data_IF_598076605340
#
_entry.id   IF_598076605340
#
_cell.length_a   1.000
_cell.length_b   1.000
_cell.length_c   1.000
_cell.angle_alpha   90.00
_cell.angle_beta   90.00
_cell.angle_gamma   90.00
#
_symmetry.space_group_name_H-M   'P 1'
#
loop_
_entity.id
_entity.type
_entity.pdbx_description
1 polymer ?
#
# COMPACT_ATOMS: atom_id res chain seq x y z
N UNK A 1 -30.40 9.72 -16.42
CA UNK A 1 -31.61 8.98 -16.24
C UNK A 1 -31.75 8.20 -15.08
N UNK A 2 -32.57 7.55 -14.22
CA UNK A 2 -32.54 6.90 -12.68
C UNK A 2 -33.09 5.70 -13.08
N UNK A 3 -33.58 4.71 -14.06
CA UNK A 3 -34.22 3.66 -14.40
C UNK A 3 -33.79 2.79 -14.62
N UNK A 4 -31.76 3.15 -14.78
CA UNK A 4 -31.00 1.95 -15.38
C UNK A 4 -31.13 1.54 -16.97
N UNK A 5 -31.56 2.18 -17.48
CA UNK A 5 -31.96 2.19 -19.00
C UNK A 5 -31.43 3.60 -20.28
N UNK A 6 -31.06 3.36 -21.00
CA UNK A 6 -30.80 4.53 -22.26
C UNK A 6 -31.34 3.77 -22.80
N UNK A 7 -32.22 4.69 -24.03
CA UNK A 7 -32.46 4.48 -25.44
C UNK A 7 -31.30 4.87 -26.30
N UNK A 8 -31.12 4.41 -27.31
CA UNK A 8 -30.07 4.54 -28.35
C UNK A 8 -30.31 5.65 -28.75
N UNK A 9 -30.89 6.54 -28.67
CA UNK A 9 -31.31 7.98 -29.18
C UNK A 9 -29.97 8.64 -28.19
N UNK A 10 -30.41 8.60 -26.84
CA UNK A 10 -30.18 9.28 -25.46
C UNK A 10 -28.42 8.47 -25.65
N UNK A 11 -28.09 7.50 -25.60
CA UNK A 11 -26.31 7.00 -25.81
C UNK A 11 -25.65 7.87 -27.02
N UNK A 12 -26.62 7.67 -28.22
CA UNK A 12 -25.77 8.74 -29.46
C UNK A 12 -25.96 10.35 -29.07
N UNK A 13 -26.45 10.95 -28.37
CA UNK A 13 -26.51 12.60 -27.52
C UNK A 13 -25.49 12.52 -26.94
N UNK A 14 -25.43 11.74 -25.32
CA UNK A 14 -24.22 11.27 -24.73
C UNK A 14 -22.91 11.21 -25.58
N UNK A 15 -22.65 10.62 -26.51
CA UNK A 15 -21.04 10.41 -27.10
C UNK A 15 -20.85 11.61 -27.38
N UNK A 16 -21.68 12.69 -28.15
CA UNK A 16 -21.59 14.51 -29.09
C UNK A 16 -21.04 14.95 -27.70
N UNK A 17 -21.55 14.84 -26.33
CA UNK A 17 -21.25 15.81 -25.12
C UNK A 17 -20.23 15.36 -23.97
N UNK A 18 -19.60 16.75 -24.16
CA UNK A 18 -17.89 15.98 -23.41
C UNK A 18 -18.28 15.85 -22.27
N UNK A 19 -19.16 16.65 -21.59
CA UNK A 19 -19.68 16.23 -20.04
C UNK A 19 -20.01 15.00 -19.80
N UNK A 20 -20.91 14.11 -20.90
CA UNK A 20 -21.29 12.77 -20.61
C UNK A 20 -20.38 12.06 -21.11
N UNK A 21 -19.35 11.90 -22.09
CA UNK A 21 -18.34 11.21 -22.22
C UNK A 21 -17.70 10.55 -21.07
N UNK A 22 -16.96 11.48 -20.26
CA UNK A 22 -16.59 10.78 -18.97
C UNK A 22 -17.34 9.85 -18.42
N UNK A 23 -18.47 10.32 -18.17
CA UNK A 23 -19.39 9.11 -17.55
C UNK A 23 -19.54 7.80 -18.53
N UNK A 24 -19.55 8.34 -19.58
CA UNK A 24 -20.08 6.66 -20.33
C UNK A 24 -18.47 5.61 -20.24
N UNK A 25 -17.40 6.17 -20.01
CA UNK A 25 -16.18 5.34 -19.67
C UNK A 25 -16.08 4.94 -18.49
N UNK A 26 -17.50 4.39 -17.71
CA UNK A 26 -17.84 3.72 -16.53
C UNK A 26 -19.26 2.79 -17.22
N UNK A 27 -19.61 2.65 -18.47
CA UNK A 27 -20.80 1.78 -18.51
C UNK A 27 -20.37 0.55 -18.85
N UNK A 28 -21.10 -0.29 -18.45
CA UNK A 28 -21.12 -1.79 -18.74
C UNK A 28 -22.17 -2.20 -19.55
N UNK A 29 -21.85 -2.22 -20.78
CA UNK A 29 -23.43 -2.98 -21.59
C UNK A 29 -23.01 -4.36 -21.98
N UNK A 30 -24.07 -5.19 -22.13
CA UNK A 30 -24.82 -6.79 -22.28
C UNK A 30 -25.28 -6.73 -24.09
N UNK A 31 -24.43 -6.70 -24.84
CA UNK A 31 -25.00 -6.28 -26.19
C UNK A 31 -24.45 -7.01 -27.20
N UNK A 32 -25.71 -7.64 -28.42
CA UNK A 32 -25.18 -8.58 -29.84
C UNK A 32 -23.83 -8.29 -30.13
N UNK A 33 -22.99 -9.15 -30.33
CA UNK A 33 -21.48 -8.92 -30.91
C UNK A 33 -21.42 -8.85 -31.81
N UNK A 34 -20.58 -8.53 -32.84
CA UNK A 34 -19.91 -8.65 -34.13
C UNK A 34 -19.08 -10.40 -34.25
N UNK A 35 -18.79 -10.28 -32.81
CA UNK A 35 -18.31 -11.48 -32.59
C UNK A 35 -18.97 -12.94 -32.74
N UNK A 36 -20.40 -12.77 -32.65
CA UNK A 36 -21.17 -13.74 -33.33
C UNK A 36 -21.91 -14.03 -33.90
N UNK A 37 -22.55 -12.31 -34.69
CA UNK A 37 -23.14 -12.25 -35.52
C UNK A 37 -22.43 -11.91 -36.72
N UNK A 38 -22.94 -12.52 -38.16
CA UNK A 38 -22.31 -12.28 -39.60
C UNK A 38 -22.95 -11.26 -39.92
N UNK A 39 -22.26 -11.15 -41.42
CA UNK A 39 -23.14 -10.42 -42.06
C UNK A 39 -24.65 -10.30 -42.77
N UNK A 40 -24.88 -11.82 -42.71
CA UNK A 40 -26.48 -11.80 -42.39
C UNK A 40 -27.35 -11.98 -41.81
N UNK A 41 -27.06 -11.70 -40.55
CA UNK A 41 -27.27 -11.44 -38.93
C UNK A 41 -28.37 -10.34 -39.20
N UNK A 42 -29.72 -10.11 -38.75
CA UNK A 42 -30.65 -9.30 -38.28
C UNK A 42 -30.18 -7.94 -38.07
N UNK A 43 -28.53 -8.00 -37.09
CA UNK A 43 -28.14 -6.74 -36.40
C UNK A 43 -27.44 -5.95 -37.19
N UNK A 44 -27.24 -6.41 -38.49
CA UNK A 44 -26.30 -5.90 -39.84
C UNK A 44 -26.88 -5.68 -40.84
N UNK A 45 -28.11 -6.02 -41.03
CA UNK A 45 -28.99 -6.14 -42.37
C UNK A 45 -29.37 -4.74 -42.96
N UNK A 46 -29.82 -4.14 -42.05
CA UNK A 46 -30.27 -2.49 -42.15
C UNK A 46 -28.80 -1.58 -42.11
N UNK A 47 -27.74 -1.64 -41.87
CA UNK A 47 -26.80 -1.27 -42.07
C UNK A 47 -25.88 -1.15 -43.28
N UNK A 48 -25.81 -2.27 -43.68
CA UNK A 48 -25.59 -2.93 -44.89
C UNK A 48 -26.37 -2.39 -45.92
N UNK A 49 -27.40 -2.65 -46.40
CA UNK A 49 -28.70 -2.27 -46.87
C UNK A 49 -28.43 -1.04 -47.17
N UNK A 50 -28.33 -0.62 -46.28
CA UNK A 50 -28.64 1.68 -46.53
C UNK A 50 -26.97 1.20 -47.49
N UNK A 51 -25.59 0.70 -47.14
CA UNK A 51 -24.53 1.16 -47.59
C UNK A 51 -24.73 0.81 -49.21
N UNK A 52 -25.10 -0.27 -49.44
CA UNK A 52 -25.64 -0.54 -50.75
C UNK A 52 -25.72 0.85 -52.02
N UNK A 53 -26.47 2.02 -51.80
CA UNK A 53 -27.24 2.76 -52.15
C UNK A 53 -25.79 4.06 -52.16
N UNK A 54 -25.04 4.41 -50.69
CA UNK A 54 -24.78 5.25 -50.46
C UNK A 54 -22.70 5.10 -50.83
N UNK A 55 -22.64 3.63 -50.39
CA UNK A 55 -21.01 3.35 -50.32
C UNK A 55 -20.54 1.83 -50.87
N UNK A 56 -21.29 1.41 -51.79
CA UNK A 56 -20.62 -0.06 -51.70
C UNK A 56 -19.89 -0.61 -52.00
N UNK A 57 -18.71 0.28 -52.02
CA UNK A 57 -16.89 -0.57 -51.88
C UNK A 57 -16.89 -0.27 -50.19
N UNK A 58 -17.28 -0.15 -49.69
CA UNK A 58 -17.24 0.17 -48.50
C UNK A 58 -17.98 -1.33 -47.37
N UNK A 59 -19.14 -1.34 -48.06
CA UNK A 59 -20.28 -2.48 -48.27
C UNK A 59 -19.59 -4.09 -48.21
N UNK A 60 -18.80 -3.98 -49.37
CA UNK A 60 -18.26 -5.23 -49.41
C UNK A 60 -16.59 -5.36 -48.46
N UNK A 61 -16.18 -4.75 -48.36
CA UNK A 61 -15.35 -4.24 -47.41
C UNK A 61 -15.99 -4.47 -45.25
N UNK A 62 -16.53 -4.08 -45.70
CA UNK A 62 -17.58 -4.73 -44.00
C UNK A 62 -17.74 -5.91 -43.89
N UNK A 63 -18.76 -6.48 -45.06
CA UNK A 63 -19.20 -7.50 -45.11
C UNK A 63 -18.11 -8.57 -45.04
N UNK A 64 -17.06 -8.12 -45.42
CA UNK A 64 -15.64 -9.73 -45.65
C UNK A 64 -15.15 -9.21 -43.80
N UNK A 65 -15.23 -8.04 -43.60
CA UNK A 65 -14.86 -7.83 -42.14
C UNK A 65 -15.38 -8.52 -41.19
N UNK A 66 -17.10 -8.35 -41.10
CA UNK A 66 -17.74 -8.98 -40.28
C UNK A 66 -17.60 -10.75 -40.04
N UNK A 67 -17.40 -11.44 -41.81
CA UNK A 67 -17.53 -13.00 -41.45
C UNK A 67 -15.74 -12.86 -41.16
N UNK A 68 -15.08 -12.42 -40.81
CA UNK A 68 -13.60 -12.40 -40.28
C UNK A 68 -13.70 -12.67 -38.72
N UNK A 69 -14.85 -11.60 -38.44
CA UNK A 69 -14.83 -11.30 -36.99
C UNK A 69 -15.71 -11.93 -36.10
N UNK A 70 -16.43 -13.00 -36.57
CA UNK A 70 -17.56 -13.90 -35.90
C UNK A 70 -16.73 -15.53 -35.08
N UNK A 71 -15.56 -15.30 -34.70
CA UNK A 71 -14.83 -15.75 -33.96
C UNK A 71 -15.42 -16.60 -32.44
N UNK A 72 -16.38 -15.79 -31.60
CA UNK A 72 -17.19 -16.69 -30.93
C UNK A 72 -18.17 -17.57 -31.13
N UNK A 73 -19.23 -17.10 -31.86
CA UNK A 73 -20.26 -18.41 -32.75
C UNK A 73 -19.51 -19.57 -32.79
N UNK A 74 -18.09 -19.66 -33.40
CA UNK A 74 -16.97 -20.97 -33.78
C UNK A 74 -16.74 -21.42 -32.48
N UNK A 75 -16.29 -20.76 -31.27
CA UNK A 75 -15.68 -21.44 -30.15
C UNK A 75 -17.11 -21.81 -29.36
N UNK A 76 -18.40 -20.93 -29.55
CA UNK A 76 -19.60 -21.47 -29.30
C UNK A 76 -20.53 -22.55 -29.53
N UNK A 77 -20.16 -22.90 -30.61
CA UNK A 77 -20.46 -24.22 -31.63
C UNK A 77 -19.66 -25.20 -31.04
N UNK A 78 -18.40 -25.12 -30.50
CA UNK A 78 -17.45 -26.64 -29.56
C UNK A 78 -17.74 -26.76 -28.40
N UNK A 79 -19.02 -26.14 -27.46
CA UNK A 79 -18.78 -26.38 -26.36
C UNK A 79 -18.97 -25.11 -25.35
N UNK A 80 -18.34 -23.66 -25.51
CA UNK A 80 -17.92 -23.20 -24.79
C UNK A 80 -19.00 -22.16 -24.59
N UNK A 81 -19.53 -21.91 -23.66
CA UNK A 81 -20.83 -21.25 -23.28
C UNK A 81 -20.51 -19.73 -22.94
N UNK A 82 -20.29 -18.79 -24.20
CA UNK A 82 -20.01 -17.80 -24.51
C UNK A 82 -21.42 -16.86 -24.68
N UNK A 83 -22.15 -17.23 -25.81
CA UNK A 83 -23.16 -17.10 -25.73
C UNK A 83 -23.11 -15.73 -26.99
N UNK A 84 -24.16 -14.87 -27.25
CA UNK A 84 -24.51 -14.22 -28.41
C UNK A 84 -23.99 -13.05 -28.15
N UNK A 85 -24.17 -12.34 -26.67
CA UNK A 85 -23.92 -11.10 -25.77
C UNK A 85 -23.28 -11.21 -25.37
N UNK A 86 -21.55 -10.93 -25.24
CA UNK A 86 -20.63 -10.38 -24.36
C UNK A 86 -21.38 -9.04 -23.58
N UNK A 87 -20.63 -9.04 -22.27
CA UNK A 87 -20.46 -7.90 -21.81
C UNK A 87 -19.15 -7.08 -22.32
N UNK A 88 -19.45 -5.57 -23.03
CA UNK A 88 -18.43 -4.69 -23.05
C UNK A 88 -17.77 -4.15 -22.45
N UNK A 89 -16.92 -3.55 -21.39
CA UNK A 89 -16.52 -2.83 -20.58
C UNK A 89 -15.56 -2.09 -21.12
N UNK A 90 -15.48 -0.62 -20.57
CA UNK A 90 -14.41 0.02 -20.83
C UNK A 90 -12.94 -0.26 -19.98
N UNK A 91 -11.42 -0.66 -20.97
CA UNK A 91 -10.59 -1.80 -20.20
C UNK A 91 -9.68 -1.24 -19.33
N UNK A 92 -9.85 0.43 -19.45
CA UNK A 92 -9.41 0.80 -17.39
C UNK A 92 -10.67 0.21 -16.35
N UNK A 93 -11.59 0.17 -16.09
CA UNK A 93 -12.91 -0.14 -15.38
C UNK A 93 -12.30 -1.71 -15.04
N UNK A 94 -12.12 -2.39 -15.96
CA UNK A 94 -12.18 -4.04 -16.39
C UNK A 94 -10.77 -4.40 -15.69
N UNK A 95 -9.44 -3.18 -15.76
CA UNK A 95 -8.64 -3.86 -15.23
C UNK A 95 -8.78 -3.19 -13.40
N UNK A 96 -8.94 -1.95 -13.37
CA UNK A 96 -9.75 -1.79 -11.72
C UNK A 96 -10.67 -2.76 -11.19
N UNK A 97 -11.38 -4.03 -11.88
CA UNK A 97 -12.26 -4.98 -11.58
C UNK A 97 -11.44 -5.70 -11.37
N UNK A 98 -10.69 -6.07 -12.24
CA UNK A 98 -9.58 -7.36 -12.15
C UNK A 98 -8.36 -6.94 -10.94
N UNK A 99 -7.95 -6.15 -10.54
CA UNK A 99 -7.59 -5.19 -10.00
C UNK A 99 -7.87 -5.70 -8.37
N UNK A 100 -8.87 -6.30 -8.27
CA UNK A 100 -9.72 -7.15 -6.85
C UNK A 100 -8.29 -6.69 -5.64
N UNK A 101 -8.55 -5.63 -4.84
CA UNK A 101 -7.34 -5.49 -3.70
C UNK A 101 -7.34 -6.43 -2.89
N UNK A 102 -6.02 -6.47 -3.01
CA UNK A 102 -5.21 -7.92 -2.09
C UNK A 102 -6.04 -7.85 -0.80
N UNK A 103 -7.13 -9.16 -1.04
CA UNK A 103 -7.98 -9.04 0.27
C UNK A 103 -7.26 -9.62 1.46
N UNK A 104 -7.45 -8.24 2.41
CA UNK A 104 -6.55 -8.41 3.17
C UNK A 104 -6.64 -9.13 4.33
N UNK A 105 -6.02 -10.47 4.88
CA UNK A 105 -6.60 -11.78 5.55
C UNK A 105 -7.01 -11.47 7.10
N UNK A 106 -6.12 -10.10 7.43
CA UNK A 106 -6.30 -10.08 8.46
C UNK A 106 -6.29 -8.10 8.67
N UNK A 107 -6.85 -7.40 9.16
CA UNK A 107 -6.49 -6.23 9.70
C UNK A 107 -6.48 -5.62 10.83
N UNK A 108 -6.19 -4.80 11.35
CA UNK A 108 -6.24 -4.07 12.44
C UNK A 108 -7.05 -4.32 13.42
N UNK A 109 -7.08 -4.17 15.24
CA UNK A 109 -8.49 -4.08 15.73
C UNK A 109 -8.89 -2.82 16.12
N UNK A 110 -8.50 -2.01 15.98
CA UNK A 110 -8.77 -0.35 15.43
C UNK A 110 -8.42 0.34 14.40
N UNK A 111 -9.78 0.60 14.21
CA UNK A 111 -10.23 2.12 13.26
C UNK A 111 -9.23 2.82 12.85
N UNK A 112 -8.51 3.31 13.90
CA UNK A 112 -7.37 4.46 13.68
C UNK A 112 -6.28 4.31 14.33
N UNK A 113 -4.77 4.46 13.88
CA UNK A 113 -3.82 4.20 14.57
C UNK A 113 -3.62 4.37 16.25
N UNK A 114 -2.78 3.92 16.80
CA UNK A 114 -3.20 3.73 18.55
C UNK A 114 -2.17 5.19 18.66
N UNK A 115 -2.51 5.37 20.03
CA UNK A 115 -1.96 6.73 20.21
C UNK A 115 -0.38 6.44 20.99
N UNK A 116 -0.41 5.55 21.11
CA UNK A 116 1.11 4.86 21.05
C UNK A 116 2.11 3.65 20.36
N UNK A 117 1.32 4.89 19.02
CA UNK A 117 2.26 4.52 17.59
C UNK A 117 3.17 4.88 17.17
N UNK A 118 4.09 4.94 16.90
CA UNK A 118 5.54 5.69 16.24
C UNK A 118 5.87 6.84 16.51
N UNK A 119 4.34 7.48 16.17
CA UNK A 119 4.52 9.10 15.47
C UNK A 119 3.22 9.71 16.45
N UNK A 120 2.59 8.87 17.42
CA UNK A 120 1.66 9.06 18.90
C UNK A 120 1.98 10.09 19.67
N UNK A 121 0.87 10.18 20.19
CA UNK A 121 1.28 11.75 21.63
C UNK A 121 1.76 10.95 22.86
N UNK A 122 1.69 9.20 22.61
CA UNK A 122 2.10 8.48 23.59
C UNK A 122 3.74 7.33 22.95
N UNK A 123 4.11 8.18 22.14
CA UNK A 123 5.14 6.88 21.07
C UNK A 123 6.38 6.93 22.09
N UNK A 124 6.31 7.41 23.45
CA UNK A 124 7.19 6.32 24.26
C UNK A 124 6.93 5.27 25.04
N UNK A 125 5.39 5.03 24.77
CA UNK A 125 4.82 3.40 25.08
C UNK A 125 4.58 2.32 23.91
N UNK A 126 5.83 2.91 22.68
CA UNK A 126 5.46 1.97 21.16
C UNK A 126 5.08 0.60 21.48
N UNK A 127 3.25 0.66 21.48
CA UNK A 127 2.98 -1.24 21.02
C UNK A 127 3.79 -1.80 20.42
N UNK A 128 4.59 -1.74 19.15
CA UNK A 128 5.57 -2.63 18.78
C UNK A 128 7.25 -2.55 18.77
N UNK A 129 7.23 -1.88 19.91
CA UNK A 129 8.45 -1.92 20.57
C UNK A 129 9.53 -3.52 20.47
N UNK A 130 10.18 -3.03 20.44
CA UNK A 130 11.44 -4.92 20.63
C UNK A 130 11.35 -4.90 22.22
N UNK A 131 11.10 -6.53 22.45
CA UNK A 131 11.50 -6.82 23.35
C UNK A 131 12.31 -6.80 24.62
N UNK A 132 13.77 -6.11 23.59
CA UNK A 132 14.83 -6.16 24.22
C UNK A 132 14.95 -4.05 24.59
N UNK A 133 13.96 -3.75 24.03
CA UNK A 133 13.82 -1.93 24.34
C UNK A 133 14.04 -1.97 26.29
N UNK A 134 14.91 -1.12 26.94
CA UNK A 134 14.28 -1.07 28.40
C UNK A 134 13.59 -0.06 28.48
N UNK A 135 13.59 1.12 27.53
CA UNK A 135 12.44 1.97 27.59
C UNK A 135 10.72 1.94 27.28
N UNK A 136 10.70 0.32 26.29
CA UNK A 136 9.44 0.24 25.89
C UNK A 136 8.62 -0.18 27.07
N UNK A 137 8.62 0.69 27.99
CA UNK A 137 7.08 0.36 28.31
C UNK A 137 5.88 -0.57 28.77
N UNK A 138 5.09 -0.60 29.59
CA UNK A 138 4.33 -1.65 30.15
C UNK A 138 3.60 -2.03 29.31
N UNK A 139 3.45 -1.80 27.95
CA UNK A 139 2.55 -1.85 26.82
C UNK A 139 2.61 -3.16 26.10
N UNK A 140 3.83 -3.49 26.33
CA UNK A 140 4.36 -4.68 25.52
C UNK A 140 4.52 -5.97 26.25
N UNK A 141 4.35 -7.21 25.23
CA UNK A 141 4.35 -8.79 25.38
C UNK A 141 5.78 -9.05 26.91
N UNK A 142 5.27 -9.72 27.64
CA UNK A 142 6.42 -10.55 28.24
C UNK A 142 6.94 -9.90 29.71
N UNK A 143 6.70 -8.43 29.71
CA UNK A 143 7.04 -7.58 30.68
C UNK A 143 6.73 -8.35 32.15
N UNK A 144 7.65 -7.70 33.07
CA UNK A 144 7.31 -8.07 34.52
C UNK A 144 6.86 -7.18 34.91
N UNK A 145 5.88 -7.56 35.97
CA UNK A 145 4.36 -6.83 36.64
C UNK A 145 4.72 -7.36 38.26
N UNK A 146 4.42 -6.32 38.82
CA UNK A 146 4.06 -6.50 40.48
C UNK A 146 5.45 -7.36 40.75
N UNK A 147 6.56 -6.48 40.62
CA UNK A 147 8.16 -6.87 40.85
C UNK A 147 7.99 -8.76 40.27
N UNK A 148 8.17 -8.66 39.21
CA UNK A 148 8.29 -9.55 38.53
C UNK A 148 7.31 -10.82 39.24
N UNK A 149 6.56 -10.66 39.66
CA UNK A 149 5.27 -11.79 39.89
C UNK A 149 4.06 -12.48 38.81
N UNK A 150 4.09 -11.87 37.87
CA UNK A 150 3.70 -12.03 36.98
C UNK A 150 4.30 -11.41 35.27
N UNK A 151 4.39 -11.57 34.37
CA UNK A 151 4.48 -11.03 33.05
C UNK A 151 2.94 -10.17 32.67
N UNK A 152 3.10 -9.51 31.30
CA UNK A 152 2.26 -8.84 30.68
C UNK A 152 1.68 -10.02 29.30
N UNK A 153 0.56 -10.07 29.14
CA UNK A 153 0.22 -11.48 28.27
C UNK A 153 -0.32 -10.87 26.97
N UNK A 154 -0.60 -9.58 26.95
CA UNK A 154 -0.68 -8.93 25.67
C UNK A 154 -0.12 -7.44 24.76
N UNK A 155 -0.46 -7.04 24.02
CA UNK A 155 -0.09 -5.76 23.66
C UNK A 155 -1.02 -5.02 23.88
N UNK A 156 -0.70 -4.04 24.47
CA UNK A 156 -1.93 -2.79 25.03
C UNK A 156 -1.74 -1.90 23.70
N UNK A 157 -2.79 -1.05 23.26
CA UNK A 157 -2.97 -0.53 21.92
C UNK A 157 -3.68 1.07 22.88
N UNK A 158 -2.96 2.02 22.86
CA UNK A 158 -3.71 3.08 23.47
C UNK A 158 -4.51 3.74 22.54
N UNK A 159 -5.61 4.33 23.13
CA UNK A 159 -6.62 4.83 22.33
C UNK A 159 -7.07 6.36 23.02
N UNK A 160 -7.72 7.09 21.76
CA UNK A 160 -8.97 7.93 22.88
C UNK A 160 -10.22 6.86 23.07
N UNK A 161 -11.40 7.83 24.23
CA UNK A 161 -12.07 7.49 24.81
C UNK A 161 -12.92 6.55 23.92
N UNK A 162 -13.72 5.26 23.96
CA UNK A 162 -14.14 4.68 23.01
C UNK A 162 -14.22 4.57 21.75
N UNK A 163 -12.72 4.13 21.54
CA UNK A 163 -12.75 4.19 19.64
C UNK A 163 -13.27 2.67 19.59
N UNK A 164 -13.50 2.59 18.46
CA UNK A 164 -14.09 1.38 17.68
C UNK A 164 -13.10 0.07 17.77
N UNK A 165 -13.11 -1.11 17.92
CA UNK A 165 -13.10 -2.30 17.43
C UNK A 165 -13.73 -2.88 16.74
N UNK A 166 -12.60 -3.35 16.02
CA UNK A 166 -13.20 -4.37 15.10
C UNK A 166 -12.51 -5.66 15.30
N UNK A 167 -13.37 -6.99 14.39
CA UNK A 167 -12.89 -8.02 14.73
C UNK A 167 -11.68 -8.22 13.30
N UNK A 168 -10.71 -8.88 13.49
CA UNK A 168 -9.35 -8.45 12.56
C UNK A 168 -9.17 -9.77 11.58
N UNK A 169 -10.45 -10.23 11.57
CA UNK A 169 -10.54 -11.69 10.23
C UNK A 169 -11.81 -11.82 10.64
N UNK A 170 -12.71 -13.13 10.05
CA UNK A 170 -13.55 -13.80 10.08
C UNK A 170 -13.34 -14.42 11.36
N UNK A 171 -14.61 -14.32 12.06
CA UNK A 171 -14.65 -15.91 12.74
C UNK A 171 -16.10 -16.18 13.77
N UNK A 172 -16.39 -16.81 14.57
CA UNK A 172 -16.88 -16.80 15.73
C UNK A 172 -16.49 -16.43 17.01
N UNK A 173 -17.71 -15.48 17.97
CA UNK A 173 -17.64 -15.32 19.11
C UNK A 173 -17.72 -15.95 20.48
N UNK A 174 -17.01 -16.92 20.90
CA UNK A 174 -16.53 -17.85 21.76
C UNK A 174 -16.90 -17.79 23.70
N UNK A 175 -16.78 -16.44 23.93
CA UNK A 175 -16.61 -16.01 25.27
C UNK A 175 -16.62 -14.30 25.26
N UNK A 176 -18.01 -14.01 25.91
CA UNK A 176 -17.89 -12.74 26.61
C UNK A 176 -17.78 -12.82 28.38
N UNK A 177 -17.44 -11.74 28.52
CA UNK A 177 -16.88 -11.87 30.36
C UNK A 177 -16.67 -10.47 30.70
N UNK A 178 -16.64 -10.62 31.85
CA UNK A 178 -16.22 -9.33 33.23
C UNK A 178 -14.60 -9.10 32.76
N UNK A 179 -13.88 -8.62 32.82
CA UNK A 179 -12.68 -8.32 32.94
C UNK A 179 -12.02 -7.29 33.74
N UNK A 180 -10.66 -7.01 33.85
CA UNK A 180 -9.79 -5.98 34.76
C UNK A 180 -10.04 -4.71 34.87
N UNK A 181 -10.34 -4.34 35.88
CA UNK A 181 -10.44 -2.91 36.16
C UNK A 181 -12.03 -2.20 35.79
N UNK A 182 -13.26 -3.56 35.70
CA UNK A 182 -14.31 -2.86 35.67
C UNK A 182 -15.01 -2.98 34.11
N UNK A 183 -14.08 -3.45 32.99
CA UNK A 183 -14.21 -3.63 31.43
C UNK A 183 -14.19 -4.84 31.70
N UNK A 184 -14.79 -5.24 30.29
CA UNK A 184 -14.88 -6.45 29.77
C UNK A 184 -13.98 -7.26 28.70
N UNK A 185 -14.30 -8.46 28.45
CA UNK A 185 -13.38 -8.59 27.39
C UNK A 185 -14.14 -9.88 26.15
N UNK A 186 -14.10 -9.74 24.90
CA UNK A 186 -14.28 -10.39 23.85
C UNK A 186 -13.46 -11.45 23.51
N UNK A 187 -13.75 -12.67 23.09
CA UNK A 187 -12.51 -13.67 22.86
C UNK A 187 -13.35 -14.64 21.68
N UNK A 188 -13.10 -14.56 20.44
CA UNK A 188 -13.16 -15.23 18.89
C UNK A 188 -12.02 -15.77 18.16
N UNK A 189 -12.73 -16.83 18.08
CA UNK A 189 -11.84 -17.81 17.24
C UNK A 189 -12.05 -17.25 15.48
N UNK A 190 -10.89 -17.31 15.55
CA UNK A 190 -10.64 -16.61 13.83
C UNK A 190 -10.07 -17.49 13.08
N UNK A 191 -10.68 -17.94 11.45
CA UNK A 191 -10.27 -18.43 10.87
C UNK A 191 -9.62 -17.62 9.25
N UNK A 192 -9.02 -17.57 9.37
CA UNK A 192 -8.25 -16.90 8.28
C UNK A 192 -8.68 -17.65 6.47
N UNK A 193 -8.27 -17.06 5.28
CA UNK A 193 -8.83 -17.73 3.67
C UNK A 193 -7.42 -18.77 3.50
N UNK A 194 -5.75 -18.28 4.06
CA UNK A 194 -5.17 -19.29 4.11
C UNK A 194 -4.78 -20.31 4.67
N UNK A 195 -6.14 -20.38 5.60
CA UNK A 195 -6.15 -21.63 7.02
C UNK A 195 -5.48 -21.59 8.13
N UNK A 196 -5.05 -20.07 8.42
CA UNK A 196 -4.71 -20.06 9.90
C UNK A 196 -5.97 -20.30 10.75
N UNK A 197 -5.81 -20.70 11.97
CA UNK A 197 -6.89 -20.66 13.04
C UNK A 197 -6.21 -20.42 14.26
N UNK A 198 -6.96 -19.44 14.89
CA UNK A 198 -6.53 -19.02 16.29
C UNK A 198 -7.43 -18.36 17.30
N UNK A 199 -7.19 -18.19 18.41
CA UNK A 199 -7.99 -17.55 19.38
C UNK A 199 -7.38 -15.92 19.60
N UNK A 200 -8.31 -14.92 19.43
CA UNK A 200 -7.88 -13.17 19.96
C UNK A 200 -8.65 -12.89 21.01
N UNK A 201 -8.10 -12.38 21.90
CA UNK A 201 -9.11 -12.06 23.15
C UNK A 201 -8.74 -10.30 23.20
N UNK A 202 -9.68 -9.63 22.90
CA UNK A 202 -10.36 -8.06 22.64
C UNK A 202 -10.20 -7.49 24.20
N UNK A 203 -9.69 -7.37 24.96
CA UNK A 203 -9.43 -7.22 26.23
C UNK A 203 -9.95 -5.62 26.89
N UNK A 204 -10.02 -5.12 28.04
CA UNK A 204 -10.85 -3.78 27.97
C UNK A 204 -11.37 -2.89 27.43
N UNK A 205 -12.76 -3.85 26.96
CA UNK A 205 -13.86 -3.47 26.36
C UNK A 205 -15.19 -2.68 27.30
N UNK A 206 -15.36 -2.07 26.76
CA UNK A 206 -17.03 -1.21 27.14
C UNK A 206 -17.96 -2.00 27.43
N UNK A 207 -18.59 -2.19 28.69
CA UNK A 207 -19.65 -3.51 28.30
C UNK A 207 -20.97 -3.01 27.32
N UNK A 208 -21.63 -1.92 27.64
CA UNK A 208 -22.91 -1.04 27.10
C UNK A 208 -22.49 -1.14 25.47
N UNK A 209 -21.35 -1.36 25.26
CA UNK A 209 -20.58 -1.15 23.78
C UNK A 209 -20.85 -2.47 22.88
N UNK A 210 -20.84 -3.30 23.35
CA UNK A 210 -20.50 -4.83 22.83
C UNK A 210 -22.06 -5.13 21.77
N UNK A 211 -21.51 -5.04 20.91
CA UNK A 211 -22.58 -5.43 19.63
C UNK A 211 -22.80 -6.89 19.56
N UNK A 212 -22.36 -7.60 19.80
CA UNK A 212 -22.04 -9.40 19.40
C UNK A 212 -22.66 -10.09 20.62
N UNK A 213 -22.63 -11.48 20.56
CA UNK A 213 -23.10 -12.25 21.10
C UNK A 213 -22.33 -13.42 21.11
N UNK A 214 -22.18 -14.18 22.14
CA UNK A 214 -21.47 -15.99 22.32
C UNK A 214 -21.90 -16.35 21.53
N UNK A 215 -21.68 -16.93 19.90
CA UNK A 215 -21.99 -17.97 18.72
C UNK A 215 -22.17 -17.10 17.73
N UNK A 216 -22.17 -15.71 17.68
CA UNK A 216 -22.78 -14.95 16.51
C UNK A 216 -20.73 -14.89 15.51
N UNK A 217 -21.37 -15.09 14.09
CA UNK A 217 -19.96 -15.01 12.97
C UNK A 217 -19.57 -13.55 12.92
N UNK A 218 -18.64 -13.01 12.86
CA UNK A 218 -18.04 -11.67 12.87
C UNK A 218 -17.60 -11.92 11.43
N UNK A 219 -17.21 -10.97 10.34
CA UNK A 219 -16.62 -10.71 9.31
C UNK A 219 -15.14 -9.86 9.57
N UNK A 220 -14.48 -10.30 8.54
CA UNK A 220 -13.16 -9.58 8.67
C UNK A 220 -13.60 -7.48 8.90
N UNK A 221 -13.28 -6.41 9.83
CA UNK A 221 -13.70 -5.34 9.60
C UNK A 221 -15.20 -5.08 10.53
N UNK A 222 -15.83 -5.92 10.88
CA UNK A 222 -17.19 -5.91 11.84
C UNK A 222 -16.70 -5.15 12.70
N UNK A 223 -17.73 -4.21 13.36
CA UNK A 223 -17.44 -3.27 14.77
C UNK A 223 -17.75 -5.03 16.26
N UNK A 224 -16.92 -4.78 16.88
CA UNK A 224 -17.99 -5.67 17.85
C UNK A 224 -17.81 -5.21 19.24
N UNK A 225 -16.73 -3.74 19.40
CA UNK A 225 -17.35 -2.81 20.86
C UNK A 225 -16.93 -1.89 20.38
N UNK A 226 -16.51 -1.01 21.72
CA UNK A 226 -15.50 0.24 21.89
C UNK A 226 -14.66 -0.19 23.21
N UNK A 227 -13.50 0.83 23.26
CA UNK A 227 -12.63 0.51 24.31
C UNK A 227 -13.07 1.26 26.06
N UNK A 228 -12.80 0.47 26.56
CA UNK A 228 -13.41 0.73 28.28
C UNK A 228 -12.44 1.67 28.85
N UNK A 229 -13.45 2.21 29.90
CA UNK A 229 -12.74 2.79 30.84
C UNK A 229 -12.02 1.95 32.00
N UNK A 230 -10.75 2.16 32.30
CA UNK A 230 -9.96 1.30 33.12
C UNK A 230 -10.74 1.91 34.78
N UNK A 231 -11.27 1.63 35.31
CA UNK A 231 -11.79 2.06 36.80
C UNK A 231 -11.42 0.81 37.90
N UNK A 232 -10.79 0.54 38.93
CA UNK A 232 -10.32 -0.35 39.97
C UNK A 232 -11.66 -0.34 40.93
N UNK A 233 -12.49 -0.60 40.84
CA UNK A 233 -13.93 -1.49 41.52
C UNK A 233 -14.34 -0.67 42.75
N UNK A 234 -12.95 -1.27 43.58
CA UNK A 234 -12.69 -1.24 45.18
C UNK A 234 -12.34 0.38 45.20
N UNK A 235 -11.63 1.06 43.92
CA UNK A 235 -10.54 2.15 44.77
C UNK A 235 -11.38 3.41 43.87
N UNK A 236 -12.28 3.04 43.07
CA UNK A 236 -12.84 4.27 42.01
C UNK A 236 -12.00 4.94 41.23
N UNK A 237 -11.06 4.15 40.79
CA UNK A 237 -9.45 5.76 40.27
C UNK A 237 -9.10 4.65 39.26
N UNK A 238 -8.63 5.55 37.75
CA UNK A 238 -8.01 5.23 36.89
C UNK A 238 -6.37 4.15 37.40
N UNK A 239 -5.93 3.56 37.09
CA UNK A 239 -4.61 2.61 37.47
C UNK A 239 -3.72 3.51 37.18
N UNK A 240 -4.18 4.95 36.58
CA UNK A 240 -2.30 5.70 36.29
C UNK A 240 -1.18 5.54 35.55
N UNK A 241 -1.88 4.66 34.17
CA UNK A 241 -1.23 4.08 32.94
C UNK A 241 -0.12 4.49 32.82
N UNK A 242 -0.56 6.06 31.89
CA UNK A 242 0.39 6.98 31.75
C UNK A 242 -0.01 8.20 32.67
N UNK A 243 1.42 8.75 33.65
CA UNK A 243 1.22 9.64 34.94
C UNK A 243 0.50 11.29 34.82
N UNK A 244 -0.51 10.89 34.86
CA UNK A 244 -1.39 12.45 34.97
C UNK A 244 -2.64 12.28 33.83
N UNK A 245 -3.08 11.24 32.82
CA UNK A 245 -3.62 10.98 31.85
C UNK A 245 -4.56 9.98 31.86
N UNK A 246 -6.00 10.14 31.55
CA UNK A 246 -6.69 8.88 31.52
C UNK A 246 -6.60 8.24 30.23
N UNK A 247 -6.37 7.18 30.31
CA UNK A 247 -6.08 6.68 28.75
C UNK A 247 -6.96 5.46 28.81
N UNK A 248 -7.40 5.36 27.45
CA UNK A 248 -8.32 4.29 27.00
C UNK A 248 -7.45 2.98 26.60
N UNK A 249 -7.30 2.03 26.41
CA UNK A 249 -6.64 0.79 25.33
C UNK A 249 -7.65 -0.39 24.99
N UNK A 250 -6.93 -1.08 24.43
CA UNK A 250 -7.48 -2.46 23.92
C UNK A 250 -5.85 -3.10 24.20
N UNK A 251 -6.68 -3.97 25.31
CA UNK A 251 -5.08 -5.38 25.73
C UNK A 251 -5.79 -6.33 24.77
N UNK A 252 -5.03 -6.65 23.50
CA UNK A 252 -5.01 -7.78 22.93
C UNK A 252 -3.75 -8.97 23.13
N UNK A 253 -4.69 -10.30 23.65
CA UNK A 253 -4.14 -11.33 24.03
C UNK A 253 -4.42 -12.30 22.29
N UNK A 254 -2.68 -13.18 22.03
CA UNK A 254 -3.11 -13.99 20.84
C UNK A 254 -3.12 -15.39 21.23
N UNK A 255 -3.80 -16.65 20.81
CA UNK A 255 -3.37 -17.64 21.11
C UNK A 255 -3.59 -18.80 20.18
N UNK A 256 -2.79 -20.20 19.56
CA UNK A 256 -2.34 -20.47 18.98
C UNK A 256 -2.89 -21.90 18.26
N UNK A 257 -3.05 -22.23 19.88
CA UNK A 257 -3.52 -24.20 20.10
C UNK A 257 -4.94 -24.09 20.44
N UNK A 258 -5.64 -24.74 19.00
CA UNK A 258 -7.42 -24.51 19.13
C UNK A 258 -7.71 -26.50 20.03
N UNK A 259 -6.61 -27.05 20.26
CA UNK A 259 -6.97 -28.15 20.39
C UNK A 259 -7.55 -28.29 22.00
N UNK A 260 -6.60 -26.97 22.70
CA UNK A 260 -6.83 -26.44 24.17
C UNK A 260 -8.29 -25.68 24.43
N UNK A 261 -8.87 -25.00 23.42
CA UNK A 261 -10.33 -24.73 23.60
C UNK A 261 -9.93 -23.49 23.63
N UNK A 262 -11.51 -22.99 24.29
CA UNK A 262 -11.39 -21.26 24.39
C UNK A 262 -10.52 -21.17 25.71
N UNK A 263 -9.54 -20.10 25.67
CA UNK A 263 -8.74 -19.36 26.58
C UNK A 263 -9.82 -18.88 27.65
N UNK A 264 -9.48 -19.20 29.08
CA UNK A 264 -10.12 -19.39 30.17
C UNK A 264 -10.00 -18.00 30.62
N UNK A 265 -11.22 -17.26 31.44
CA UNK A 265 -11.11 -15.82 31.97
C UNK A 265 -9.84 -15.86 33.07
N UNK A 266 -8.82 -15.58 33.15
CA UNK A 266 -7.58 -15.24 34.33
C UNK A 266 -7.86 -14.17 35.52
N UNK A 267 -9.01 -13.33 35.41
CA UNK A 267 -9.22 -12.53 36.29
C UNK A 267 -9.20 -12.65 37.66
N UNK A 268 -9.46 -14.14 38.30
CA UNK A 268 -9.72 -13.97 39.63
C UNK A 268 -9.11 -15.78 40.15
N UNK A 269 -7.83 -15.97 40.02
CA UNK A 269 -7.80 -17.31 40.78
C UNK A 269 -5.98 -17.40 41.49
N UNK A 270 -6.15 -18.70 42.31
CA UNK A 270 -5.15 -18.94 43.12
C UNK A 270 -3.78 -19.19 42.79
N UNK A 271 -3.70 -19.21 41.31
CA UNK A 271 -2.26 -19.59 40.22
C UNK A 271 -0.98 -18.35 40.27
N UNK A 272 0.11 -18.60 41.35
CA UNK A 272 1.07 -18.70 41.14
C UNK A 272 1.77 -18.15 39.82
N UNK A 273 2.52 -17.38 39.18
CA UNK A 273 3.16 -17.12 38.20
C UNK A 273 3.47 -17.40 36.93
N UNK A 274 2.88 -18.71 36.32
CA UNK A 274 3.31 -20.13 35.86
C UNK A 274 2.61 -20.83 35.31
N UNK A 275 0.66 -20.74 35.06
CA UNK A 275 -0.08 -21.36 34.25
C UNK A 275 -0.64 -20.30 33.55
N UNK A 276 -0.08 -19.59 33.04
CA UNK A 276 0.04 -19.03 31.16
C UNK A 276 -0.24 -20.41 30.35
N UNK A 277 -1.60 -20.26 29.81
CA UNK A 277 -1.46 -21.61 28.88
C UNK A 277 -0.15 -21.24 28.09
N UNK A 278 0.40 -22.45 27.02
CA UNK A 278 1.34 -22.69 26.59
C UNK A 278 1.41 -22.07 25.15
N UNK A 279 0.21 -21.42 24.90
CA UNK A 279 0.01 -21.63 23.37
C UNK A 279 -0.14 -20.01 23.41
N UNK A 280 -0.26 -19.25 24.35
CA UNK A 280 -0.59 -17.92 24.98
C UNK A 280 1.08 -16.97 23.82
N UNK A 281 0.89 -16.62 22.96
CA UNK A 281 1.77 -15.97 21.73
C UNK A 281 2.07 -14.62 22.10
N UNK A 282 3.21 -13.71 21.46
CA UNK A 282 3.10 -12.11 21.34
C UNK A 282 2.44 -11.63 20.29
N UNK A 283 1.48 -10.84 20.38
CA UNK A 283 0.26 -10.85 18.57
C UNK A 283 1.47 -9.78 17.86
N UNK A 284 2.34 -9.37 18.69
CA UNK A 284 3.25 -8.67 17.79
C UNK A 284 3.01 -8.45 16.02
N UNK A 285 3.49 -9.89 15.68
CA UNK A 285 3.61 -10.39 13.86
C UNK A 285 2.09 -10.43 13.13
N UNK A 286 0.79 -10.54 14.21
CA UNK A 286 -0.22 -10.41 13.30
C UNK A 286 -1.15 -9.11 13.56
N UNK A 287 -0.64 -8.10 14.89
CA UNK A 287 -0.59 -6.62 14.67
C UNK A 287 -0.22 -5.81 13.60
N UNK A 288 1.45 -6.65 13.59
CA UNK A 288 1.93 -5.85 12.29
C UNK A 288 1.12 -5.99 10.79
N UNK A 289 0.95 -7.44 10.63
CA UNK A 289 0.30 -7.66 9.06
C UNK A 289 -0.64 -6.28 9.45
N UNK A 290 -1.83 -6.85 10.19
CA UNK A 290 -3.15 -5.97 10.57
C UNK A 290 -2.98 -4.69 10.12
N UNK A 291 -1.36 -4.25 10.82
CA UNK A 291 -1.42 -2.41 10.72
C UNK A 291 -1.12 -1.73 9.33
N UNK A 292 -0.13 -3.02 8.38
CA UNK A 292 0.12 -2.56 6.98
C UNK A 292 -1.08 -2.63 6.49
N UNK A 293 -2.25 -3.75 6.87
CA UNK A 293 -2.80 -3.89 5.74
C UNK A 293 -4.22 -2.72 5.98
N UNK A 294 -4.39 -2.28 6.84
CA UNK A 294 -5.22 -1.23 7.06
C UNK A 294 -5.06 0.02 7.20
N UNK A 295 -3.45 0.83 7.77
CA UNK A 295 -3.13 1.63 7.90
C UNK A 295 -1.80 2.31 6.88
N UNK A 296 -1.03 1.22 6.29
CA UNK A 296 -0.08 1.52 5.12
C UNK A 296 -0.44 1.94 3.81
N UNK A 297 -1.67 1.20 3.48
CA UNK A 297 -2.25 1.46 1.80
C UNK A 297 -2.93 3.31 1.96
N UNK A 298 -2.78 3.64 3.32
CA UNK A 298 -3.34 4.90 3.72
C UNK A 298 -2.34 6.16 3.82
N UNK A 299 -1.13 5.43 4.07
CA UNK A 299 0.15 6.47 4.01
C UNK A 299 0.63 6.67 2.35
N UNK A 300 0.07 6.03 1.62
CA UNK A 300 0.60 5.89 -0.29
C UNK A 300 -0.70 6.93 -0.44
N UNK A 301 -1.61 7.73 -0.08
CA UNK A 301 -2.34 8.41 -0.22
C UNK A 301 -2.43 9.86 0.20
N UNK A 302 -1.83 10.22 1.15
CA UNK A 302 -1.93 11.81 1.64
C UNK A 302 0.39 12.21 1.35
N UNK A 303 0.27 13.45 1.05
CA UNK A 303 1.44 13.56 0.89
C UNK A 303 2.46 14.12 2.14
N UNK A 304 3.58 13.86 2.82
CA UNK A 304 4.26 14.04 4.19
C UNK A 304 5.08 15.03 4.34
N UNK A 305 5.07 15.34 5.10
CA UNK A 305 6.26 16.23 5.57
C UNK A 305 7.89 15.77 5.23
N UNK A 306 8.97 16.25 4.12
CA UNK A 306 10.01 16.14 3.37
C UNK A 306 10.65 16.07 4.71
N UNK A 307 10.69 16.14 5.84
CA UNK A 307 11.87 15.99 6.73
C UNK A 307 11.53 14.37 7.64
N UNK A 308 10.57 13.88 7.26
CA UNK A 308 10.13 12.78 7.71
C UNK A 308 10.45 11.48 6.13
N UNK A 309 10.37 11.63 5.23
CA UNK A 309 10.95 11.03 4.32
C UNK A 309 12.23 10.49 3.71
N UNK A 310 12.83 9.41 3.18
CA UNK A 310 13.78 9.18 2.78
C UNK A 310 13.77 8.15 1.16
N UNK A 311 14.78 7.89 1.13
CA UNK A 311 14.93 6.78 0.05
C UNK A 311 14.15 5.48 0.12
N UNK A 312 13.50 5.43 -0.63
CA UNK A 312 12.92 3.96 -0.91
C UNK A 312 13.70 2.61 -1.25
N UNK A 313 13.50 1.23 -0.50
CA UNK A 313 14.22 0.27 -1.19
C UNK A 313 13.79 0.52 -2.78
N UNK A 314 12.50 0.48 -3.24
CA UNK A 314 12.08 0.82 -4.09
C UNK A 314 12.50 1.82 -5.55
N UNK A 315 13.00 3.28 -4.74
CA UNK A 315 13.74 4.01 -5.32
C UNK A 315 15.48 4.11 -5.65
N UNK A 316 15.80 2.98 -4.40
CA UNK A 316 16.93 2.99 -4.47
C UNK A 316 17.35 1.88 -5.89
N UNK A 317 16.24 0.92 -5.82
CA UNK A 317 16.53 -0.09 -7.05
C UNK A 317 15.97 0.81 -8.43
N UNK A 318 15.46 1.33 -8.59
CA UNK A 318 15.36 2.13 -9.96
C UNK A 318 16.08 2.95 -10.32
N UNK A 319 17.37 3.87 -8.97
CA UNK A 319 18.11 4.48 -9.69
C UNK A 319 19.17 3.07 -9.78
N UNK A 320 19.72 2.25 -9.20
CA UNK A 320 20.39 1.17 -9.61
C UNK A 320 19.92 0.55 -10.85
N UNK A 321 19.10 0.73 -11.34
CA UNK A 321 18.78 0.02 -12.95
C UNK A 321 19.26 1.44 -13.87
N UNK A 322 18.85 2.21 -13.58
CA UNK A 322 18.99 3.19 -14.92
C UNK A 322 20.59 3.64 -14.62
N UNK A 323 21.40 3.91 -13.46
CA UNK A 323 22.89 3.48 -13.74
C UNK A 323 23.81 2.32 -14.17
N UNK A 324 23.36 1.08 -13.76
CA UNK A 324 23.78 -0.24 -14.34
C UNK A 324 25.13 -0.14 -13.30
N UNK A 325 25.56 -1.89 -13.18
CA UNK A 325 26.63 -1.84 -12.30
C UNK A 325 27.65 -2.37 -13.63
N UNK A 326 28.90 -2.19 -12.72
CA UNK A 326 29.95 -1.67 -13.44
C UNK A 326 30.86 -2.18 -12.23
N UNK A 327 31.41 -3.71 -12.29
CA UNK A 327 32.63 -4.36 -11.25
C UNK A 327 33.63 -3.69 -11.58
N UNK A 328 34.13 -3.54 -12.70
CA UNK A 328 35.64 -3.02 -13.09
C UNK A 328 35.23 -1.02 -13.15
N UNK A 329 36.64 -0.35 -13.41
CA UNK A 329 37.02 0.96 -13.45
C UNK A 329 36.28 1.01 -14.69
N UNK A 330 36.37 2.26 -15.11
CA UNK A 330 35.52 2.79 -16.76
C UNK A 330 35.33 4.38 -17.03
N UNK A 331 35.49 4.64 -18.24
CA UNK A 331 35.49 6.02 -18.32
C UNK A 331 34.03 5.98 -18.68
N UNK A 332 33.57 7.34 -18.12
CA UNK A 332 32.37 7.79 -18.39
C UNK A 332 31.92 8.89 -19.54
N UNK A 333 30.83 9.25 -19.85
CA UNK A 333 30.27 9.67 -20.95
C UNK A 333 31.36 11.20 -21.06
N UNK A 334 31.66 11.87 -20.09
CA UNK A 334 32.54 13.12 -19.34
C UNK A 334 34.33 12.56 -19.71
N UNK A 335 34.25 11.45 -19.66
CA UNK A 335 35.76 10.95 -19.65
C UNK A 335 36.40 11.00 -18.33
N UNK A 336 35.37 10.81 -16.93
CA UNK A 336 36.17 10.32 -15.86
C UNK A 336 36.12 9.17 -15.44
N UNK A 337 37.01 8.75 -14.64
CA UNK A 337 37.10 7.39 -14.05
C UNK A 337 36.08 6.82 -12.79
N UNK A 338 35.18 5.86 -13.06
CA UNK A 338 33.86 5.81 -12.50
C UNK A 338 33.94 4.24 -12.43
N UNK A 339 33.20 3.57 -11.07
CA UNK A 339 33.13 1.89 -10.87
C UNK A 339 31.49 2.09 -10.33
N UNK A 340 31.46 0.97 -10.30
CA UNK A 340 30.19 0.10 -9.47
C UNK A 340 28.54 1.16 -10.24
N UNK A 341 27.70 1.58 -9.25
CA UNK A 341 26.92 2.19 -9.57
C UNK A 341 27.20 3.88 -10.13
N UNK A 342 28.12 4.13 -10.72
CA UNK A 342 28.69 5.55 -11.14
C UNK A 342 29.35 6.33 -10.00
N UNK A 343 29.94 5.43 -9.04
CA UNK A 343 31.02 5.73 -8.30
C UNK A 343 31.98 6.64 -8.66
N UNK A 344 32.36 7.75 -8.51
CA UNK A 344 33.54 8.76 -9.31
C UNK A 344 34.78 8.48 -8.11
N UNK A 345 36.14 7.97 -9.14
CA UNK A 345 37.11 7.58 -8.83
C UNK A 345 37.74 8.71 -8.78
N UNK A 346 38.11 9.39 -9.74
CA UNK A 346 38.65 10.85 -9.93
C UNK A 346 38.28 11.51 -11.36
N UNK A 347 38.57 12.45 -11.55
CA UNK A 347 38.19 13.34 -12.13
C UNK A 347 39.43 13.25 -13.42
N UNK A 348 39.60 12.75 -13.74
CA UNK A 348 40.76 12.18 -15.05
C UNK A 348 40.33 10.32 -15.80
N UNK A 349 41.14 10.16 -16.73
CA UNK A 349 40.77 9.21 -17.33
C UNK A 349 41.32 7.77 -16.68
N UNK A 350 41.02 6.79 -16.57
CA UNK A 350 41.28 5.93 -15.76
C UNK A 350 42.03 5.35 -16.27
N UNK A 351 42.97 5.61 -17.40
CA UNK A 351 44.34 5.30 -18.22
C UNK A 351 45.45 6.27 -17.35
N UNK A 352 45.27 7.68 -17.18
CA UNK A 352 45.79 8.58 -16.86
C UNK A 352 46.11 9.08 -15.51
N UNK A 353 45.53 7.39 -14.23
CA UNK A 353 46.58 7.86 -13.32
C UNK A 353 45.94 6.14 -13.00
N UNK A 354 46.99 6.35 -11.66
CA UNK A 354 47.08 5.09 -10.62
C UNK A 354 45.73 4.76 -9.95
N UNK A 355 44.77 3.70 -10.17
CA UNK A 355 43.80 3.39 -9.67
C UNK A 355 44.31 3.14 -8.34
N UNK A 356 43.48 3.28 -7.31
CA UNK A 356 43.85 3.03 -5.60
C UNK A 356 43.20 1.38 -5.67
N UNK A 357 44.33 1.11 -4.65
CA UNK A 357 44.23 -0.29 -4.32
C UNK A 357 42.62 -1.15 -4.43
N UNK A 358 42.26 -0.34 -3.99
CA UNK A 358 40.66 -0.61 -3.50
C UNK A 358 39.86 -0.83 -5.10
N UNK A 359 40.30 -0.35 -5.74
CA UNK A 359 40.14 -0.59 -7.48
C UNK A 359 40.17 -1.18 -8.36
N UNK A 360 41.48 -1.30 -8.00
CA UNK A 360 42.64 -1.65 -9.29
C UNK A 360 42.43 -3.10 -9.64
N UNK A 361 41.37 -4.02 -9.02
CA UNK A 361 41.11 -5.64 -9.40
C UNK A 361 39.76 -5.30 -9.28
N UNK A 362 39.08 -4.38 -9.68
CA UNK A 362 37.35 -4.38 -9.66
C UNK A 362 36.59 -4.66 -8.07
N UNK A 363 35.37 -4.40 -7.86
CA UNK A 363 34.73 -4.43 -6.83
C UNK A 363 33.54 -5.62 -7.45
N UNK A 364 32.90 -6.38 -5.81
CA UNK A 364 32.16 -6.93 -5.40
C UNK A 364 30.62 -6.77 -5.93
N UNK A 365 29.40 -6.71 -6.18
CA UNK A 365 28.23 -6.64 -6.21
C UNK A 365 28.65 -5.52 -4.56
N UNK A 366 27.92 -6.38 -3.73
CA UNK A 366 28.13 -6.11 -2.23
C UNK A 366 28.95 -4.71 -2.20
N UNK A 367 30.22 -4.98 -2.60
CA UNK A 367 30.94 -3.54 -2.70
C UNK A 367 30.19 -2.25 -3.53
N UNK A 368 29.70 -2.75 -4.52
CA UNK A 368 28.94 -1.67 -5.13
C UNK A 368 27.75 -0.71 -4.62
N UNK A 369 27.07 -2.14 -3.68
CA UNK A 369 25.89 -1.74 -3.16
C UNK A 369 26.41 -0.71 -1.92
N UNK A 370 27.05 -0.73 -1.33
CA UNK A 370 27.82 -0.33 -0.33
C UNK A 370 28.08 1.43 -0.73
N UNK A 371 28.86 1.09 -1.78
CA UNK A 371 29.65 2.65 -2.48
C UNK A 371 28.13 3.50 -2.78
N UNK A 372 27.21 2.87 -3.18
CA UNK A 372 26.13 3.58 -3.19
C UNK A 372 25.52 3.99 -2.14
N UNK A 373 25.07 3.46 -1.39
CA UNK A 373 24.74 3.80 -0.30
C UNK A 373 24.79 4.78 0.78
N UNK A 374 26.59 5.07 0.47
CA UNK A 374 27.40 5.74 1.14
C UNK A 374 27.18 7.10 0.50
N UNK A 375 26.81 7.48 -0.86
CA UNK A 375 26.50 8.37 -1.89
C UNK A 375 25.01 8.90 -1.30
N UNK A 376 24.00 7.91 -1.40
CA UNK A 376 22.53 8.29 -1.09
C UNK A 376 22.15 9.66 -0.04
N UNK A 377 23.16 9.85 0.93
CA UNK A 377 22.70 10.86 2.24
C UNK A 377 23.00 12.74 1.33
N UNK A 378 23.70 12.62 0.48
CA UNK A 378 24.52 13.91 0.03
C UNK A 378 22.99 14.60 -1.07
N UNK A 379 22.10 13.36 -1.60
CA UNK A 379 21.24 13.79 -3.09
C UNK A 379 20.15 13.60 -1.88
N UNK A 380 19.76 12.81 -0.45
CA UNK A 380 18.45 13.08 0.44
C UNK A 380 18.61 14.50 0.96
N UNK A 381 19.81 15.07 1.00
CA UNK A 381 19.59 16.04 1.90
C UNK A 381 20.07 17.43 0.74
N UNK A 382 20.27 16.75 -0.27
CA UNK A 382 19.89 18.31 -1.53
C UNK A 382 18.32 18.30 -1.96
N UNK A 383 17.72 17.03 -2.02
CA UNK A 383 16.10 17.34 -1.95
C UNK A 383 15.42 17.87 -0.79
N UNK A 384 15.98 17.54 0.42
CA UNK A 384 15.35 18.14 1.55
C UNK A 384 15.70 19.32 2.10
N UNK A 385 16.73 20.32 1.48
CA UNK A 385 17.00 21.32 1.51
C UNK A 385 16.35 22.30 0.02
N UNK A 386 15.81 21.49 -0.21
CA UNK A 386 15.35 22.35 -2.20
C UNK A 386 14.04 22.47 -1.58
N UNK A 387 13.57 21.52 -1.04
CA UNK A 387 11.81 21.66 -1.13
C UNK A 387 10.97 21.66 0.30
N UNK A 388 10.39 22.49 0.31
CA UNK A 388 9.54 23.13 1.60
C UNK A 388 8.07 22.30 2.10
N UNK A 389 7.25 22.24 0.57
CA UNK A 389 6.05 21.16 0.79
C UNK A 389 6.65 19.72 0.67
N UNK A 390 5.16 19.61 1.57
CA UNK A 390 4.59 17.95 1.70
C UNK A 390 4.90 17.34 0.01
N UNK A 391 5.59 15.99 0.25
CA UNK A 391 5.60 15.09 -1.27
C UNK A 391 4.98 13.60 -1.01
N UNK A 392 4.75 12.56 -1.53
CA UNK A 392 4.83 11.48 -1.40
C UNK A 392 6.14 10.75 -1.49
N UNK A 393 5.51 9.11 -0.88
CA UNK A 393 7.12 8.83 -1.30
C UNK A 393 7.81 8.70 -1.96
N UNK A 394 7.44 8.18 -2.81
CA UNK A 394 7.27 8.21 -4.89
C UNK A 394 7.84 9.44 -5.37
N UNK A 395 6.83 10.66 -5.36
CA UNK A 395 7.57 11.89 -5.51
C UNK A 395 8.77 12.39 -4.60
N UNK A 396 9.17 12.00 -3.93
CA UNK A 396 10.90 12.38 -3.46
C UNK A 396 11.55 11.02 -3.89
N UNK A 397 11.57 9.51 -3.58
CA UNK A 397 12.48 8.58 -4.60
C UNK A 397 12.44 9.37 -6.27
N UNK A 398 11.81 9.52 -7.30
CA UNK A 398 11.94 10.61 -8.15
C UNK A 398 12.78 11.53 -8.08
N UNK A 399 12.29 12.56 -7.11
CA UNK A 399 13.41 13.49 -7.25
C UNK A 399 15.09 13.13 -6.82
N UNK A 400 15.01 12.39 -5.51
CA UNK A 400 16.31 11.70 -5.34
C UNK A 400 17.30 11.47 -6.52
N UNK A 401 16.23 10.16 -7.55
CA UNK A 401 17.22 9.60 -8.83
C UNK A 401 17.31 10.85 -9.81
N UNK A 402 16.76 12.32 -9.79
CA UNK A 402 17.34 13.10 -10.73
C UNK A 402 18.68 13.80 -10.48
N UNK A 403 18.23 14.03 -8.63
CA UNK A 403 19.88 14.64 -8.05
C UNK A 403 20.75 13.11 -8.37
N UNK A 404 20.79 12.62 -8.16
CA UNK A 404 21.85 11.16 -8.30
C UNK A 404 22.61 11.64 -9.46
N UNK A 405 21.83 11.52 -10.51
CA UNK A 405 22.11 12.13 -12.18
C UNK A 405 23.01 13.43 -12.27
N UNK A 406 22.16 14.55 -11.71
CA UNK A 406 22.54 16.08 -12.14
C UNK A 406 23.26 17.03 -10.83
N UNK A 407 23.22 16.12 -10.19
CA UNK A 407 24.60 16.34 -8.82
C UNK A 407 23.30 16.55 -7.62
N UNK A 408 23.75 16.86 -5.97
CA UNK A 408 23.01 16.80 -5.43
C UNK A 408 21.98 18.31 -5.24
N UNK A 409 23.40 19.64 -5.39
CA UNK A 409 22.64 20.95 -5.80
C UNK A 409 22.09 20.83 -6.80
N UNK A 410 21.56 20.27 -7.63
CA UNK A 410 20.47 19.76 -9.21
C UNK A 410 19.42 20.71 -9.40
N UNK A 411 18.54 20.46 -8.18
CA UNK A 411 17.31 21.27 -7.70
C UNK A 411 17.80 23.23 -7.37
N UNK A 412 18.86 23.02 -7.10
CA UNK A 412 19.09 24.52 -6.94
C UNK A 412 19.67 25.06 -8.21
N UNK A 413 21.08 24.44 -8.88
CA UNK A 413 21.59 24.72 -10.19
C UNK A 413 21.19 24.77 -11.56
N UNK A 414 20.52 23.56 -11.27
CA UNK A 414 20.62 22.81 -12.68
C UNK A 414 18.72 22.85 -13.30
N UNK A 415 17.75 22.07 -11.97
CA UNK A 415 16.19 22.73 -12.26
C UNK A 415 15.72 23.59 -11.07
N UNK A 416 16.04 24.98 -11.42
CA UNK A 416 15.34 26.26 -10.58
C UNK A 416 13.65 25.95 -10.86
N UNK A 417 13.15 25.98 -12.34
CA UNK A 417 11.82 25.87 -12.62
C UNK A 417 11.34 24.85 -11.80
N UNK A 418 11.86 23.99 -11.76
CA UNK A 418 11.36 22.39 -11.26
C UNK A 418 10.84 22.50 -9.69
N UNK A 419 12.34 22.98 -9.13
CA UNK A 419 12.16 23.28 -7.42
C UNK A 419 11.06 24.75 -7.43
N UNK A 420 11.09 25.47 -8.13
CA UNK A 420 9.94 26.28 -7.78
C UNK A 420 8.86 26.56 -7.95
N UNK A 421 8.05 25.96 -8.72
CA UNK A 421 6.83 24.81 -9.14
C UNK A 421 6.50 23.87 -7.66
N UNK A 422 7.37 23.25 -7.34
CA UNK A 422 7.39 22.06 -5.94
C UNK A 422 6.68 22.96 -5.06
N UNK A 423 7.61 23.67 -4.64
CA UNK A 423 7.58 24.46 -3.60
C UNK A 423 6.32 25.74 -3.98
N UNK A 424 5.82 25.81 -4.19
CA UNK A 424 4.35 26.57 -5.09
C UNK A 424 3.03 25.94 -5.01
N UNK A 425 3.38 24.40 -4.57
CA UNK A 425 2.77 23.11 -4.97
C UNK A 425 2.10 22.91 -6.12
N UNK A 426 2.62 23.49 -7.03
CA UNK A 426 2.43 23.18 -8.68
C UNK A 426 3.10 22.00 -8.93
N UNK A 427 2.79 20.75 -8.46
CA UNK A 427 3.37 19.64 -8.66
C UNK A 427 3.07 19.08 -10.21
N UNK A 428 2.11 19.07 -10.81
CA UNK A 428 2.07 18.85 -12.32
C UNK A 428 2.63 19.91 -13.03
N UNK A 429 2.94 20.98 -12.78
CA UNK A 429 4.05 21.66 -13.45
C UNK A 429 5.02 21.41 -13.42
N UNK A 430 5.63 21.57 -12.07
CA UNK A 430 7.06 20.35 -11.45
C UNK A 430 7.50 19.39 -12.36
N UNK A 431 6.50 18.29 -12.39
CA UNK A 431 6.40 16.81 -13.11
C UNK A 431 6.95 17.06 -14.61
N UNK A 432 6.29 18.42 -15.01
CA UNK A 432 6.39 18.39 -16.55
C UNK A 432 8.29 18.96 -16.79
N UNK A 433 8.81 19.62 -15.65
CA UNK A 433 10.30 20.68 -15.52
C UNK A 433 11.21 19.24 -15.77
N UNK A 434 11.12 18.03 -15.59
CA UNK A 434 11.43 16.91 -15.43
C UNK A 434 12.23 16.75 -16.80
N UNK A 435 11.21 17.00 -18.22
CA UNK A 435 11.38 16.63 -19.49
C UNK A 435 12.32 17.65 -20.06
N UNK A 436 12.72 18.82 -19.51
CA UNK A 436 13.89 19.55 -19.87
C UNK A 436 14.81 19.38 -19.52
N UNK A 437 15.35 18.52 -18.30
CA UNK A 437 16.32 18.02 -17.76
C UNK A 437 16.97 17.51 -18.76
N UNK A 438 17.35 17.54 -20.08
CA UNK A 438 18.24 16.21 -21.21
C UNK A 438 19.20 16.51 -21.90
N UNK A 439 20.13 17.51 -21.32
CA UNK A 439 21.34 18.38 -21.85
C UNK A 439 21.40 18.69 -23.67
N UNK A 440 20.17 18.95 -24.30
CA UNK A 440 19.84 18.83 -25.61
C UNK A 440 19.09 17.79 -26.46
N UNK A 441 18.59 16.90 -25.50
CA UNK A 441 17.88 16.05 -25.88
C UNK A 441 18.39 14.78 -25.85
N UNK A 442 19.59 14.49 -25.30
CA UNK A 442 20.45 12.86 -25.56
C UNK A 442 19.39 12.03 -25.09
N UNK A 443 19.17 11.07 -25.90
CA UNK A 443 18.20 9.91 -26.32
C UNK A 443 18.09 9.47 -24.83
N UNK A 444 19.38 8.79 -24.00
CA UNK A 444 19.21 8.11 -22.76
C UNK A 444 18.66 9.43 -21.59
N UNK A 445 18.85 10.03 -21.37
CA UNK A 445 18.26 11.02 -20.93
C UNK A 445 17.04 11.35 -20.66
N UNK A 446 16.12 11.86 -21.96
CA UNK A 446 15.23 11.75 -22.59
C UNK A 446 14.19 10.31 -21.94
N UNK A 447 14.92 9.36 -21.83
CA UNK A 447 13.98 8.16 -21.82
C UNK A 447 14.47 7.90 -20.00
N UNK A 448 15.49 8.21 -19.56
CA UNK A 448 15.35 8.48 -18.20
C UNK A 448 14.61 9.35 -17.44
N UNK A 449 14.04 11.00 -17.81
CA UNK A 449 13.43 12.25 -17.71
C UNK A 449 11.83 11.52 -17.66
N UNK A 450 11.57 11.28 -18.79
CA UNK A 450 9.53 10.75 -19.26
C UNK A 450 9.85 9.63 -17.72
N UNK A 451 10.97 8.11 -17.62
CA UNK A 451 10.78 7.37 -16.44
C UNK A 451 10.83 8.11 -15.33
N UNK A 452 11.21 8.90 -14.68
CA UNK A 452 11.36 9.62 -13.41
C UNK A 452 10.11 10.66 -13.49
N UNK A 453 9.73 11.55 -14.54
CA UNK A 453 8.26 11.72 -14.44
C UNK A 453 7.28 11.13 -14.30
N UNK A 454 6.86 9.92 -14.83
CA UNK A 454 6.10 8.58 -15.00
C UNK A 454 6.26 8.09 -13.24
N UNK A 455 7.27 7.94 -12.97
CA UNK A 455 7.39 7.86 -11.65
C UNK A 455 6.93 9.18 -10.45
N UNK A 456 7.21 10.47 -10.94
CA UNK A 456 6.43 11.25 -9.97
C UNK A 456 5.05 11.54 -10.42
N UNK A 457 4.68 11.15 -11.27
CA UNK A 457 3.44 11.66 -11.38
C UNK A 457 2.11 10.08 -11.06
N UNK A 458 2.44 9.13 -11.22
CA UNK A 458 1.95 8.04 -11.61
C UNK A 458 2.60 6.87 -10.46
N UNK A 459 3.41 7.13 -9.69
CA UNK A 459 4.12 5.52 -8.75
C UNK A 459 4.32 4.75 -9.45
N UNK A 460 4.80 4.88 -10.82
CA UNK A 460 5.67 3.79 -12.09
C UNK A 460 7.15 3.85 -11.56
N UNK A 461 7.26 3.01 -11.15
CA UNK A 461 8.96 2.46 -11.18
C UNK A 461 9.30 1.44 -12.22
N UNK A 462 9.30 2.21 -13.30
CA UNK A 462 9.80 1.44 -14.71
C UNK A 462 11.06 2.21 -15.37
N UNK A 463 12.30 1.42 -14.54
CA UNK A 463 13.78 2.30 -16.03
C UNK A 463 14.01 1.05 -17.06
N UNK A 464 13.12 0.46 -17.86
CA UNK A 464 13.27 -0.01 -19.06
C UNK A 464 14.02 1.04 -20.13
N UNK A 465 15.34 0.58 -20.60
CA UNK A 465 15.81 1.30 -21.53
C UNK A 465 16.46 0.84 -22.13
#
# INVERSE_FOLDING_TARGET
NQDGYYSEQEYLQAIHNVSYRDHLYRVIAKHASEWYYGKDAPLWKTYLDTLTTDAPLWKMYLETFLDKMTWMKAVSEKGVPLGPAPWHMHPIVFMDSLSQKKTHQIIFPLKVKPKNDKRGIWKDYYWAAALSDSNASQSIFGRNRDSGRRKHAARDLYTEPRAEIVAICAGVVKSISTYYYGTWQITIEHKTNDGREFFIRYGEVEHNSIIVNVGDRVLLGSVIARTGLLINPRTQRHPNIIPGQIVYMLHLEYYTNMSEGVPPNNTGGTVTPYDRRSDLQDPLDILREGYKNTFEQDDANERIDINQLNISEQGKQFIKEWEGLRTEAYNDSEGYCTIGYGHLIARDRCESITLPDEFSHGITQERANELFEERLPSYVDGVKSSVSVKLYQYEFDALVCLLFNIGSSGLRLKAPMLRNKLNQEDYEGAAQEFLDITNGGESGLVARRISENNLFLNNIYDASH
#
